data_IF_500322295640
#
_entry.id   IF_500322295640
#
_cell.length_a   1.000
_cell.length_b   1.000
_cell.length_c   1.000
_cell.angle_alpha   90.00
_cell.angle_beta   90.00
_cell.angle_gamma   90.00
#
_symmetry.space_group_name_H-M   'P 1'
#
loop_
_entity.id
_entity.type
_entity.pdbx_description
1 polymer ?
#
# COMPACT_ATOMS: atom_id res chain seq x y z
N UNK A 1 0.46 -30.08 78.41
CA UNK A 1 -0.47 -31.41 79.66
C UNK A 1 1.32 -32.76 79.36
N UNK A 2 2.01 -32.60 79.91
CA UNK A 2 2.56 -33.55 81.30
C UNK A 2 1.78 -35.06 80.80
N UNK A 3 2.89 -35.55 80.91
CA UNK A 3 3.85 -36.40 82.18
C UNK A 3 4.68 -37.59 81.22
N UNK A 4 5.86 -37.86 81.63
CA UNK A 4 6.34 -37.87 82.90
C UNK A 4 6.98 -39.38 82.96
N UNK A 5 7.94 -39.80 83.45
CA UNK A 5 8.36 -41.28 84.24
C UNK A 5 8.26 -42.78 83.52
N UNK A 6 9.14 -43.47 83.37
CA UNK A 6 10.22 -43.59 84.35
C UNK A 6 11.01 -44.91 84.32
N UNK A 7 11.94 -45.01 84.10
CA UNK A 7 12.46 -46.34 85.31
C UNK A 7 12.54 -47.99 84.27
N UNK A 8 13.41 -48.79 84.28
CA UNK A 8 14.00 -49.27 84.94
C UNK A 8 15.06 -50.38 83.83
N UNK A 9 16.24 -50.61 84.34
CA UNK A 9 17.46 -51.44 83.68
C UNK A 9 17.10 -52.55 83.86
N UNK A 10 17.87 -53.27 82.85
CA UNK A 10 18.19 -55.05 83.03
C UNK A 10 18.55 -55.19 82.23
N UNK A 11 20.04 -55.66 82.22
CA UNK A 11 21.00 -56.30 81.52
C UNK A 11 20.28 -57.69 81.00
N UNK A 12 20.99 -57.97 79.59
CA UNK A 12 21.47 -59.48 79.53
C UNK A 12 22.06 -59.27 77.88
N UNK A 13 23.07 -59.04 77.49
CA UNK A 13 23.92 -60.33 76.88
C UNK A 13 23.28 -60.84 75.72
N UNK A 14 24.46 -60.76 74.84
CA UNK A 14 24.66 -61.67 74.38
C UNK A 14 24.13 -61.82 72.47
N UNK A 15 24.47 -61.30 71.34
CA UNK A 15 25.27 -61.95 69.87
C UNK A 15 25.22 -60.81 69.23
N UNK A 16 26.82 -60.52 69.16
CA UNK A 16 26.95 -59.85 67.47
C UNK A 16 26.62 -61.04 66.49
N UNK A 17 25.91 -60.01 65.77
CA UNK A 17 25.59 -60.92 64.13
C UNK A 17 25.92 -58.96 63.47
N UNK A 18 27.40 -59.22 63.08
CA UNK A 18 27.75 -57.80 61.70
C UNK A 18 26.51 -58.44 60.64
N UNK A 19 25.75 -57.80 60.59
CA UNK A 19 25.33 -57.63 59.26
C UNK A 19 25.49 -56.62 58.13
N UNK A 20 27.22 -56.64 57.67
CA UNK A 20 27.80 -56.20 56.93
C UNK A 20 26.72 -55.45 55.45
N UNK A 21 25.92 -53.98 56.01
CA UNK A 21 24.87 -53.96 54.85
C UNK A 21 26.41 -53.24 53.77
N UNK A 22 26.26 -53.71 52.99
CA UNK A 22 27.30 -53.38 51.30
C UNK A 22 26.04 -52.66 51.07
N UNK A 23 26.25 -51.21 51.04
CA UNK A 23 25.56 -50.14 50.45
C UNK A 23 25.95 -50.88 48.74
N UNK A 24 25.07 -50.89 47.80
CA UNK A 24 25.58 -50.97 46.42
C UNK A 24 26.42 -49.73 46.06
N UNK A 25 27.79 -49.90 45.59
CA UNK A 25 28.66 -48.88 44.71
C UNK A 25 27.54 -48.30 43.75
N UNK A 26 26.23 -47.42 44.08
CA UNK A 26 26.45 -46.79 42.93
C UNK A 26 27.52 -45.82 42.25
N UNK A 27 27.97 -45.96 41.28
CA UNK A 27 28.46 -45.25 40.42
C UNK A 27 27.98 -43.88 39.63
N UNK A 28 27.74 -43.22 40.53
CA UNK A 28 27.62 -41.93 39.82
C UNK A 28 28.19 -41.52 38.14
N UNK A 29 27.31 -42.04 37.20
CA UNK A 29 28.42 -41.70 35.86
C UNK A 29 28.28 -40.14 35.88
N UNK A 30 29.64 -39.36 36.10
CA UNK A 30 30.00 -38.62 35.80
C UNK A 30 30.13 -38.05 34.57
N UNK A 31 29.69 -37.14 33.55
CA UNK A 31 30.09 -36.70 31.84
C UNK A 31 30.68 -35.59 32.26
N UNK A 32 32.38 -36.29 32.06
CA UNK A 32 33.02 -34.80 32.05
C UNK A 32 33.10 -34.48 30.53
N UNK A 33 33.18 -32.72 30.38
CA UNK A 33 33.12 -32.14 28.92
C UNK A 33 34.29 -31.33 29.26
N UNK A 34 35.27 -31.34 28.63
CA UNK A 34 36.19 -30.57 27.79
C UNK A 34 36.01 -29.05 27.61
N UNK A 35 36.26 -27.66 28.13
CA UNK A 35 35.57 -26.49 28.10
C UNK A 35 36.56 -26.13 26.89
N UNK A 36 35.99 -25.55 25.77
CA UNK A 36 36.68 -25.09 24.35
C UNK A 36 36.22 -23.87 24.34
N UNK A 37 37.32 -22.62 24.45
CA UNK A 37 37.07 -22.01 23.99
C UNK A 37 36.78 -21.39 22.73
N UNK A 38 34.91 -21.09 22.85
CA UNK A 38 34.62 -21.09 21.20
C UNK A 38 33.64 -19.82 20.85
N UNK A 39 33.69 -18.97 20.01
CA UNK A 39 33.32 -17.70 19.90
C UNK A 39 31.72 -18.02 20.00
N UNK A 40 30.85 -17.00 20.71
CA UNK A 40 29.35 -17.05 21.02
C UNK A 40 29.10 -15.73 20.01
N UNK A 41 28.34 -16.27 18.95
CA UNK A 41 27.42 -15.35 18.28
C UNK A 41 26.00 -15.14 18.98
N UNK A 42 26.17 -13.91 19.44
CA UNK A 42 24.87 -13.13 19.68
C UNK A 42 24.14 -12.86 18.92
N UNK A 43 22.91 -14.02 18.74
CA UNK A 43 22.34 -14.02 17.50
C UNK A 43 20.81 -13.13 18.39
N UNK A 44 20.35 -11.73 17.69
CA UNK A 44 19.41 -10.98 17.92
C UNK A 44 18.19 -11.34 16.96
N UNK A 45 17.31 -11.69 18.07
CA UNK A 45 15.62 -12.19 16.87
C UNK A 45 15.17 -10.76 17.48
N UNK A 46 14.37 -9.95 16.67
CA UNK A 46 13.35 -9.46 16.55
C UNK A 46 12.13 -9.83 15.48
N UNK A 47 10.60 -9.07 15.54
CA UNK A 47 9.41 -9.17 14.46
C UNK A 47 9.94 -8.29 14.32
N UNK A 48 9.86 -7.85 13.09
CA UNK A 48 9.40 -7.00 11.59
C UNK A 48 8.39 -6.64 10.69
N UNK A 49 7.51 -5.73 10.53
CA UNK A 49 7.00 -5.46 9.28
C UNK A 49 7.52 -5.26 8.12
N UNK A 50 7.55 -6.36 7.06
CA UNK A 50 7.51 -5.37 5.58
C UNK A 50 6.64 -4.99 4.97
N UNK A 51 7.54 -3.83 4.50
CA UNK A 51 6.53 -2.53 3.34
C UNK A 51 7.33 -2.49 2.23
N UNK A 52 6.49 -2.01 1.37
CA UNK A 52 7.37 -1.65 -0.10
C UNK A 52 7.21 -0.40 0.23
N UNK A 53 8.40 0.13 -0.37
CA UNK A 53 8.67 1.80 -0.34
C UNK A 53 8.19 2.83 -1.20
N UNK A 54 7.81 1.62 -2.30
CA UNK A 54 7.09 2.57 -3.83
C UNK A 54 5.99 1.22 -4.02
N UNK A 55 4.75 1.83 -3.32
CA UNK A 55 3.00 1.60 -3.07
C UNK A 55 2.47 2.87 -4.18
N UNK A 56 1.57 2.58 -4.73
CA UNK A 56 0.74 3.89 -5.37
C UNK A 56 -0.63 2.92 -5.06
N UNK A 57 -1.92 3.62 -4.35
CA UNK A 57 -3.32 3.24 -4.59
C UNK A 57 -3.89 4.24 -5.68
N UNK A 58 -4.06 3.15 -6.88
CA UNK A 58 -4.82 3.58 -7.88
C UNK A 58 -6.35 3.64 -7.77
N UNK A 59 -6.68 4.85 -8.21
CA UNK A 59 -8.50 5.05 -7.95
C UNK A 59 -8.80 5.65 -8.94
N UNK A 60 -10.20 5.57 -9.47
CA UNK A 60 -11.35 6.02 -10.55
C UNK A 60 -11.60 7.82 -10.16
N UNK A 61 -11.08 8.40 -11.24
CA UNK A 61 -12.05 9.97 -10.99
C UNK A 61 -13.62 9.73 -11.06
N UNK A 62 -14.09 9.06 -11.84
CA UNK A 62 -15.59 8.95 -12.15
C UNK A 62 -15.93 7.87 -11.66
N UNK A 63 -17.23 7.62 -11.08
CA UNK A 63 -18.33 6.68 -10.96
C UNK A 63 -19.15 6.33 -11.76
N UNK A 64 -18.21 5.78 -12.71
CA UNK A 64 -19.34 4.75 -13.99
C UNK A 64 -18.76 3.73 -13.62
N UNK A 65 -19.83 2.85 -14.09
CA UNK A 65 -19.86 1.00 -13.91
C UNK A 65 -18.34 0.68 -14.72
N UNK A 66 -17.53 -0.39 -14.35
CA UNK A 66 -16.46 -1.08 -14.68
C UNK A 66 -16.83 -2.12 -15.55
N UNK A 67 -16.66 -1.81 -17.11
CA UNK A 67 -16.63 -2.49 -18.26
C UNK A 67 -15.82 -3.55 -18.22
N UNK A 68 -14.49 -3.54 -17.73
CA UNK A 68 -13.29 -4.53 -17.64
C UNK A 68 -12.48 -4.59 -16.83
N UNK A 69 -11.92 -5.78 -16.33
CA UNK A 69 -10.85 -5.72 -15.28
C UNK A 69 -9.92 -6.67 -15.99
N UNK A 70 -8.81 -6.74 -16.30
CA UNK A 70 -7.71 -6.99 -16.63
C UNK A 70 -6.50 -7.91 -16.45
N UNK A 71 -6.75 -7.74 -14.82
CA UNK A 71 -6.02 -8.29 -13.98
C UNK A 71 -6.82 -8.63 -12.59
N UNK A 72 -5.66 -9.71 -12.11
CA UNK A 72 -6.11 -9.89 -10.82
C UNK A 72 -5.07 -9.85 -9.55
N UNK A 73 -5.24 -10.00 -8.30
CA UNK A 73 -4.10 -9.87 -6.74
C UNK A 73 -3.35 -10.53 -7.19
N UNK A 74 -2.20 -10.64 -6.92
CA UNK A 74 -1.06 -11.05 -7.13
C UNK A 74 -0.49 -11.17 -8.72
N UNK A 75 -1.11 -10.25 -9.97
CA UNK A 75 -0.41 -11.01 -11.26
C UNK A 75 0.67 -9.51 -10.92
N UNK A 76 1.63 -9.50 -12.05
CA UNK A 76 2.73 -8.57 -12.58
C UNK A 76 2.15 -7.91 -13.41
N UNK A 77 2.46 -6.31 -13.84
CA UNK A 77 1.93 -5.48 -14.63
C UNK A 77 3.25 -4.77 -14.93
N UNK A 78 3.66 -4.62 -15.86
CA UNK A 78 4.32 -3.01 -16.69
C UNK A 78 3.83 -2.02 -16.70
N UNK A 79 4.59 -1.32 -16.31
CA UNK A 79 4.12 0.14 -16.58
C UNK A 79 3.44 0.77 -17.81
N UNK A 80 2.35 1.03 -18.06
CA UNK A 80 1.82 1.21 -18.82
C UNK A 80 0.57 0.58 -19.25
N UNK A 81 0.90 -1.00 -18.88
CA UNK A 81 -0.37 -1.82 -19.02
C UNK A 81 -1.69 -1.21 -18.33
N UNK A 82 -2.54 -2.00 -19.28
CA UNK A 82 -4.29 -1.38 -18.56
C UNK A 82 -4.25 -2.62 -17.55
N UNK A 83 -5.27 -1.34 -16.40
CA UNK A 83 -5.75 -2.56 -15.18
C UNK A 83 -6.97 -2.77 -15.36
N UNK A 84 -7.82 -1.43 -15.45
CA UNK A 84 -9.31 -1.90 -15.48
C UNK A 84 -9.97 -0.69 -16.35
N UNK A 85 -10.98 -0.82 -17.15
CA UNK A 85 -11.74 0.31 -17.64
C UNK A 85 -12.88 0.61 -17.56
N UNK A 86 -13.27 1.60 -17.19
CA UNK A 86 -15.18 1.73 -17.16
C UNK A 86 -15.99 1.82 -18.74
N UNK A 87 -17.37 1.84 -18.51
CA UNK A 87 -17.79 2.12 -19.56
C UNK A 87 -18.22 3.26 -19.74
N UNK A 88 -17.47 4.13 -21.04
CA UNK A 88 -17.24 5.08 -21.47
C UNK A 88 -18.09 5.74 -22.09
N UNK A 89 -19.53 5.17 -22.79
CA UNK A 89 -20.69 5.81 -23.13
C UNK A 89 -20.90 7.36 -22.80
N UNK A 90 -21.44 7.32 -21.33
CA UNK A 90 -21.00 8.60 -21.11
C UNK A 90 -20.40 10.03 -21.08
N UNK A 91 -19.21 9.36 -20.53
CA UNK A 91 -18.20 10.40 -20.57
C UNK A 91 -17.75 10.26 -22.23
N UNK A 92 -17.87 9.57 -23.00
CA UNK A 92 -17.70 9.98 -24.67
C UNK A 92 -18.82 11.09 -24.99
N UNK A 93 -19.94 10.49 -24.35
CA UNK A 93 -21.20 11.68 -25.32
C UNK A 93 -20.63 13.39 -24.36
N UNK A 94 -20.01 13.20 -23.23
CA UNK A 94 -19.73 14.45 -22.56
C UNK A 94 -19.22 15.09 -22.98
N UNK A 95 -17.90 14.77 -23.42
CA UNK A 95 -16.68 14.87 -24.61
C UNK A 95 -17.24 15.76 -25.46
N UNK A 96 -18.20 14.79 -26.22
CA UNK A 96 -18.81 15.35 -27.77
C UNK A 96 -20.03 16.56 -27.61
N UNK A 97 -20.61 16.81 -26.32
CA UNK A 97 -21.11 17.75 -25.68
C UNK A 97 -20.57 19.20 -25.19
N UNK A 98 -19.40 19.23 -24.94
CA UNK A 98 -18.70 20.10 -24.61
C UNK A 98 -17.83 20.34 -25.47
N UNK A 99 -17.24 19.50 -26.53
CA UNK A 99 -17.02 20.31 -27.98
C UNK A 99 -17.43 20.70 -28.79
N UNK A 100 -18.97 20.60 -28.99
CA UNK A 100 -19.91 21.45 -29.89
C UNK A 100 -20.03 22.51 -29.00
N UNK A 101 -20.23 22.59 -27.60
CA UNK A 101 -20.24 24.20 -26.78
C UNK A 101 -19.26 24.49 -26.93
N UNK A 102 -18.02 24.37 -27.08
CA UNK A 102 -16.41 24.98 -27.59
C UNK A 102 -16.95 25.72 -29.35
N UNK A 103 -17.03 24.34 -30.28
CA UNK A 103 -17.00 25.36 -31.57
C UNK A 103 -18.06 26.07 -31.80
N UNK A 104 -19.49 26.24 -30.56
CA UNK A 104 -20.29 27.32 -30.57
C UNK A 104 -19.45 28.54 -30.18
N UNK A 105 -19.01 28.28 -28.51
CA UNK A 105 -18.43 29.51 -28.28
C UNK A 105 -17.42 30.66 -28.82
N UNK A 106 -16.66 29.08 -29.83
CA UNK A 106 -15.58 29.95 -30.58
C UNK A 106 -16.18 30.48 -32.32
N UNK A 107 -16.87 30.11 -32.47
CA UNK A 107 -18.08 30.99 -33.90
C UNK A 107 -18.33 32.48 -33.07
N UNK A 108 -18.78 32.35 -31.95
CA UNK A 108 -19.47 33.45 -31.22
C UNK A 108 -18.41 34.45 -31.12
N UNK A 109 -17.12 33.86 -30.74
CA UNK A 109 -15.97 34.71 -30.23
C UNK A 109 -15.51 35.37 -31.43
N UNK A 110 -15.68 34.94 -32.94
CA UNK A 110 -15.58 35.44 -34.08
C UNK A 110 -16.37 36.51 -34.31
N UNK A 111 -17.40 36.05 -34.25
CA UNK A 111 -18.84 37.35 -34.47
C UNK A 111 -18.51 38.34 -33.59
N UNK A 112 -18.22 38.24 -32.50
CA UNK A 112 -18.03 39.34 -31.52
C UNK A 112 -16.97 40.28 -32.08
N UNK A 113 -15.49 39.31 -32.54
CA UNK A 113 -14.46 40.13 -33.25
C UNK A 113 -14.83 40.92 -34.40
N UNK A 114 -15.55 40.27 -35.97
CA UNK A 114 -16.29 40.63 -36.66
C UNK A 114 -16.97 42.18 -36.57
N UNK A 115 -17.37 42.17 -35.47
CA UNK A 115 -18.63 43.00 -35.41
C UNK A 115 -18.11 44.27 -34.49
N UNK A 116 -16.36 44.08 -33.73
CA UNK A 116 -15.73 45.56 -33.78
C UNK A 116 -14.27 45.47 -34.83
N UNK A 117 -14.85 45.61 -36.14
CA UNK A 117 -13.98 45.44 -37.53
C UNK A 117 -12.79 44.70 -37.48
N UNK A 118 -12.44 43.55 -36.96
CA UNK A 118 -11.45 42.53 -37.09
C UNK A 118 -12.05 41.41 -37.69
N UNK A 119 -11.42 41.29 -38.91
CA UNK A 119 -11.13 39.89 -39.69
C UNK A 119 -10.65 38.67 -39.55
N UNK A 120 -11.24 37.81 -39.61
CA UNK A 120 -10.68 36.88 -39.32
C UNK A 120 -8.96 36.59 -39.02
N UNK A 121 -8.86 36.79 -40.61
CA UNK A 121 -7.25 36.73 -40.76
C UNK A 121 -6.54 37.66 -40.20
N UNK A 122 -7.08 38.93 -39.27
CA UNK A 122 -6.20 39.50 -38.57
C UNK A 122 -6.31 39.23 -37.26
N UNK A 123 -6.39 38.42 -36.60
CA UNK A 123 -6.43 37.65 -35.65
C UNK A 123 -5.11 37.76 -34.44
N UNK A 124 -4.17 38.36 -35.36
CA UNK A 124 -2.24 38.32 -34.64
C UNK A 124 -2.63 40.14 -34.77
N UNK A 125 -3.64 40.86 -34.70
CA UNK A 125 -3.77 42.58 -34.82
C UNK A 125 -4.44 43.08 -34.17
N UNK A 126 -5.31 41.94 -33.22
CA UNK A 126 -6.32 42.54 -32.39
C UNK A 126 -5.87 42.80 -31.05
N UNK A 127 -5.72 43.84 -30.85
CA UNK A 127 -5.81 44.41 -28.96
C UNK A 127 -5.49 43.43 -27.99
N UNK A 128 -4.61 43.13 -26.95
CA UNK A 128 -5.30 41.98 -26.00
C UNK A 128 -6.34 42.38 -24.79
N UNK A 129 -6.27 43.39 -24.75
CA UNK A 129 -7.79 43.73 -24.75
C UNK A 129 -9.07 43.73 -24.61
N UNK A 130 -8.92 43.62 -26.16
CA UNK A 130 -10.40 43.72 -27.43
C UNK A 130 -10.69 42.10 -27.28
N UNK A 131 -9.26 41.44 -27.27
CA UNK A 131 -9.22 39.89 -27.58
C UNK A 131 -9.81 39.39 -25.94
N UNK A 132 -9.69 39.96 -24.69
CA UNK A 132 -9.99 39.34 -23.94
C UNK A 132 -11.55 39.54 -23.52
N UNK A 133 -12.02 40.79 -24.07
CA UNK A 133 -13.36 41.45 -24.04
C UNK A 133 -14.46 40.20 -24.44
N UNK A 134 -13.29 40.03 -25.65
CA UNK A 134 -14.25 38.80 -26.79
C UNK A 134 -14.40 37.91 -26.30
N UNK A 135 -13.39 37.14 -25.57
CA UNK A 135 -13.46 35.63 -24.85
C UNK A 135 -14.72 35.75 -23.78
N UNK A 136 -14.47 36.41 -23.56
CA UNK A 136 -15.42 36.60 -22.12
C UNK A 136 -16.44 36.89 -22.24
N UNK A 137 -17.18 37.46 -23.52
CA UNK A 137 -18.59 37.96 -24.27
C UNK A 137 -18.82 36.55 -24.74
N UNK A 138 -17.95 35.92 -25.02
CA UNK A 138 -18.57 34.55 -25.91
C UNK A 138 -18.35 33.35 -25.12
N UNK A 139 -17.83 33.74 -24.29
CA UNK A 139 -17.89 32.22 -22.69
C UNK A 139 -16.92 31.26 -23.49
N UNK A 140 -16.12 31.92 -24.15
CA UNK A 140 -15.24 30.93 -25.14
C UNK A 140 -14.45 30.03 -24.22
N UNK A 141 -13.62 30.66 -23.22
CA UNK A 141 -12.48 30.16 -22.15
C UNK A 141 -13.06 28.94 -20.91
N UNK A 142 -14.85 29.73 -20.78
CA UNK A 142 -15.53 28.76 -20.01
C UNK A 142 -15.66 27.22 -20.66
N UNK A 143 -15.73 27.30 -21.77
CA UNK A 143 -16.70 26.21 -22.82
C UNK A 143 -14.93 25.27 -23.42
N UNK A 144 -13.93 26.18 -23.34
CA UNK A 144 -12.46 25.40 -23.35
C UNK A 144 -12.04 24.71 -22.39
N UNK A 145 -12.26 24.98 -20.91
CA UNK A 145 -12.40 24.52 -19.60
C UNK A 145 -13.50 23.40 -19.29
N UNK A 146 -14.52 23.46 -20.13
CA UNK A 146 -15.81 22.31 -20.01
C UNK A 146 -14.90 21.15 -20.87
N UNK A 147 -14.93 21.64 -21.76
CA UNK A 147 -13.79 20.62 -22.90
C UNK A 147 -12.83 20.01 -22.58
N UNK A 148 -11.90 20.86 -21.80
CA UNK A 148 -10.81 19.75 -21.21
C UNK A 148 -11.18 18.88 -20.26
N UNK A 149 -11.88 19.36 -19.21
CA UNK A 149 -12.24 18.53 -18.15
C UNK A 149 -12.76 17.49 -18.80
N UNK A 150 -13.92 17.16 -19.55
CA UNK A 150 -14.82 16.09 -19.75
C UNK A 150 -13.59 15.49 -20.96
N UNK A 151 -12.89 15.70 -21.60
CA UNK A 151 -11.55 15.00 -22.27
C UNK A 151 -10.53 14.64 -21.40
N UNK A 152 -10.08 15.45 -19.89
CA UNK A 152 -9.43 14.21 -19.16
C UNK A 152 -10.10 13.26 -18.25
N UNK A 153 -11.76 13.30 -18.21
CA UNK A 153 -12.50 12.74 -17.16
C UNK A 153 -12.54 11.32 -18.59
N UNK A 154 -12.78 11.50 -19.76
CA UNK A 154 -12.77 10.09 -20.79
C UNK A 154 -11.51 9.70 -20.96
N UNK A 155 -10.32 9.93 -20.65
CA UNK A 155 -8.94 9.64 -20.83
C UNK A 155 -8.63 8.99 -19.59
N UNK A 156 -9.12 9.37 -18.42
CA UNK A 156 -8.98 8.62 -16.91
C UNK A 156 -9.97 8.12 -16.88
N UNK A 157 -10.80 7.28 -17.59
CA UNK A 157 -11.96 6.01 -17.81
C UNK A 157 -11.38 5.10 -17.57
N UNK A 158 -9.61 4.77 -17.88
CA UNK A 158 -9.16 3.49 -17.86
C UNK A 158 -7.47 3.76 -17.33
N UNK A 159 -7.40 2.54 -16.10
CA UNK A 159 -6.29 2.29 -14.90
C UNK A 159 -5.72 2.01 -15.66
N UNK A 160 -4.52 2.61 -15.62
CA UNK A 160 -2.94 2.06 -15.96
C UNK A 160 -1.76 2.21 -15.28
N UNK A 161 -1.22 0.91 -15.12
CA UNK A 161 -0.15 0.97 -14.23
C UNK A 161 0.89 1.96 -14.31
N UNK A 162 1.34 2.78 -13.19
CA UNK A 162 2.30 4.13 -13.42
C UNK A 162 3.79 3.08 -13.34
N UNK A 163 4.12 1.95 -13.12
CA UNK A 163 5.16 1.53 -12.71
C UNK A 163 4.82 -0.16 -12.96
N UNK A 164 6.03 -0.97 -13.09
CA UNK A 164 6.63 -1.95 -13.17
C UNK A 164 6.30 -2.79 -11.24
N UNK A 165 4.89 -3.89 -11.50
CA UNK A 165 5.04 -4.07 -9.70
C UNK A 165 3.88 -5.04 -10.17
N UNK A 166 3.35 -5.45 -8.63
CA UNK A 166 2.65 -6.36 -8.27
C UNK A 166 0.96 -5.41 -8.10
N UNK A 167 0.38 -6.65 -8.55
CA UNK A 167 -1.19 -6.16 -8.33
C UNK A 167 -1.43 -6.12 -6.61
N UNK A 168 -2.24 -5.83 -6.09
CA UNK A 168 -2.68 -5.93 -4.41
C UNK A 168 -4.37 -5.24 -4.53
N UNK A 169 -4.75 -5.68 -3.25
CA UNK A 169 -6.22 -4.87 -2.73
C UNK A 169 -7.33 -4.62 -4.10
N UNK A 170 -7.32 -5.79 -4.74
CA UNK A 170 -8.17 -5.39 -5.80
C UNK A 170 -9.62 -6.33 -5.30
N UNK A 171 -10.56 -5.81 -5.07
CA UNK A 171 -11.94 -6.06 -4.25
C UNK A 171 -13.00 -6.28 -5.52
N UNK A 172 -12.33 -4.75 -5.80
CA UNK A 172 -13.90 -4.34 -7.37
C UNK A 172 -14.52 -5.44 -8.35
N UNK A 173 -15.52 -5.70 -8.42
CA UNK A 173 -15.89 -6.37 -9.39
C UNK A 173 -16.78 -5.95 -10.48
N UNK A 174 -16.45 -6.24 -11.80
CA UNK A 174 -16.92 -5.99 -13.17
C UNK A 174 -18.28 -5.53 -13.04
N UNK A 175 -19.03 -4.64 -13.65
CA UNK A 175 -20.21 -4.10 -14.00
C UNK A 175 -20.76 -3.51 -12.29
N UNK A 176 -20.29 -3.53 -11.55
CA UNK A 176 -20.20 -2.34 -9.80
C UNK A 176 -20.01 -1.05 -10.52
N UNK A 177 -20.32 -0.34 -10.19
CA UNK A 177 -20.02 1.34 -10.07
C UNK A 177 -18.59 1.31 -9.52
N UNK A 178 -18.02 2.15 -10.19
CA UNK A 178 -16.35 2.43 -9.10
C UNK A 178 -16.68 3.67 -8.36
N UNK A 179 -16.02 3.26 -7.50
CA UNK A 179 -15.42 4.11 -6.05
C UNK A 179 -14.72 5.26 -6.61
N UNK A 180 -15.01 6.73 -6.59
CA UNK A 180 -14.01 7.92 -6.67
C UNK A 180 -13.79 8.49 -5.11
N UNK A 181 -13.64 7.27 -4.20
CA UNK A 181 -12.89 7.63 -2.54
C UNK A 181 -12.24 6.90 -1.99
N UNK A 182 -12.61 5.57 -2.90
CA UNK A 182 -12.05 4.35 -2.29
C UNK A 182 -10.80 4.20 -3.70
N UNK A 183 -9.05 3.33 -3.21
CA UNK A 183 -8.45 2.90 -3.68
C UNK A 183 -9.55 1.35 -4.54
N UNK A 184 -9.37 1.33 -5.65
CA UNK A 184 -9.60 0.59 -6.75
C UNK A 184 -8.45 -0.56 -6.87
N UNK A 185 -7.14 -0.17 -6.68
CA UNK A 185 -6.03 -1.11 -6.55
C UNK A 185 -5.18 -1.10 -5.91
N UNK A 186 -3.82 -1.57 -5.24
CA UNK A 186 -2.70 -1.15 -5.40
C UNK A 186 -1.95 -1.90 -6.00
N UNK A 187 -0.89 -0.59 -6.57
CA UNK A 187 0.41 -1.46 -7.62
C UNK A 187 1.72 -1.01 -6.47
N UNK A 188 2.12 -2.73 -6.40
CA UNK A 188 3.40 -2.50 -5.09
C UNK A 188 4.30 -2.95 -6.23
N UNK A 189 6.18 -2.14 -5.98
CA UNK A 189 7.23 -2.26 -6.47
C UNK A 189 7.55 -3.28 -5.74
N UNK A 190 7.58 -5.01 -6.33
CA UNK A 190 8.38 -5.85 -5.34
C UNK A 190 9.83 -5.56 -5.02
N UNK A 191 10.46 -4.90 -5.82
CA UNK A 191 12.25 -4.79 -5.83
C UNK A 191 12.51 -3.44 -4.67
N UNK A 192 11.71 -2.55 -4.16
CA UNK A 192 11.76 -1.58 -3.23
C UNK A 192 10.97 -2.19 -1.44
N UNK A 193 11.64 -3.22 -1.34
CA UNK A 193 11.02 -3.33 -0.03
C UNK A 193 11.82 -3.00 1.14
N UNK A 194 11.24 -2.61 2.18
CA UNK A 194 11.73 -1.74 3.71
C UNK A 194 11.33 -2.96 4.66
N UNK A 195 12.06 -3.09 5.54
CA UNK A 195 11.97 -4.10 6.41
C UNK A 195 12.08 -3.14 7.84
N UNK A 196 10.74 -2.54 8.64
CA UNK A 196 11.11 -2.19 10.28
C UNK A 196 10.74 -3.11 10.93
N UNK A 197 11.90 -2.76 12.01
CA UNK A 197 11.90 -3.36 13.16
C UNK A 197 12.28 -2.88 14.99
N UNK A 198 11.69 -3.50 15.56
CA UNK A 198 11.82 -2.69 16.79
C UNK A 198 12.92 -2.97 17.47
N UNK A 199 14.02 -2.50 17.97
CA UNK A 199 15.05 -3.14 19.01
C UNK A 199 14.79 -2.80 20.36
N UNK A 200 15.24 -3.02 21.44
CA UNK A 200 15.80 -2.58 22.35
C UNK A 200 16.54 -1.65 22.50
N UNK A 201 16.39 -0.73 23.58
CA UNK A 201 17.52 0.50 23.65
C UNK A 201 19.05 -0.21 24.34
N UNK A 202 18.88 -1.39 24.87
CA UNK A 202 19.86 -1.80 25.59
C UNK A 202 20.61 -2.40 24.32
N UNK A 203 20.00 -3.33 23.37
CA UNK A 203 20.85 -3.87 22.20
C UNK A 203 21.45 -3.36 21.40
N UNK A 204 21.17 -2.01 20.83
CA UNK A 204 21.42 -0.34 19.84
C UNK A 204 22.81 -0.73 19.57
N UNK A 205 23.81 -1.24 21.01
CA UNK A 205 25.11 -0.99 20.47
C UNK A 205 25.73 -2.09 19.68
N UNK A 206 25.09 -3.55 19.76
CA UNK A 206 25.23 -4.79 19.32
C UNK A 206 25.04 -4.87 17.72
N UNK A 207 24.23 -3.89 17.42
CA UNK A 207 24.20 -3.69 15.74
C UNK A 207 24.77 -2.43 15.35
N UNK A 208 25.65 -3.37 14.45
CA UNK A 208 27.07 -2.10 13.64
C UNK A 208 26.58 -2.84 12.23
#
# INVERSE_FOLDING_TARGET
CLSACGGEKKDTDTTQDSVETVLPDEANEVTIMTLKQTEFNHELISNGKLSARKLVDLQFESAEPIARIYVKNGDRVNKGQKIAELATFRLTNKTAQAKDALEKARLELKDVLIGQGYMLEDSAKVPPATLNLARVKSGYDLALAQYQLAQYEEQNATLIAPFDGIIANLFAKQENVASTTDAFCTVIDPHSLEASFTVLESELPLIQ
#
